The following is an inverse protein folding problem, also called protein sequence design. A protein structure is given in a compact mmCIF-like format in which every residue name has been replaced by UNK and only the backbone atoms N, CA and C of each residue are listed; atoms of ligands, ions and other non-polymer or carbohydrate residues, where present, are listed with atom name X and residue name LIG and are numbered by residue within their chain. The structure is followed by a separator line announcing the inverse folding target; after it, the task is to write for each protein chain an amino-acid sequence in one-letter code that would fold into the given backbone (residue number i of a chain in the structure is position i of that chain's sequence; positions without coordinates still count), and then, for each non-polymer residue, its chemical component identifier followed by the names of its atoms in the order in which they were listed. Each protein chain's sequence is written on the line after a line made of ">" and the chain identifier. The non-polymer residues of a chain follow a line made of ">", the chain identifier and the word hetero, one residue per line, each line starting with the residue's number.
data_IF_710375666661
#
_entry.id   IF_710375666661
#
_cell.length_a   1.000
_cell.length_b   1.000
_cell.length_c   1.000
_cell.angle_alpha   90.00
_cell.angle_beta   90.00
_cell.angle_gamma   90.00
#
_symmetry.space_group_name_H-M   'P 1'
#
loop_
_entity.id
_entity.type
_entity.pdbx_description
1 polymer ?
#
# COMPACT_ATOMS: atom_id res chain seq x y z
N UNK A 1 22.88 20.60 -20.40
CA UNK A 1 22.72 19.07 -20.18
C UNK A 1 20.72 19.89 -19.89
N UNK A 2 19.91 20.18 -20.46
CA UNK A 2 18.71 20.42 -19.57
C UNK A 2 17.33 19.78 -20.85
N UNK A 3 17.17 18.69 -19.45
CA UNK A 3 16.08 18.06 -19.80
C UNK A 3 14.78 18.86 -19.80
N UNK A 4 13.99 19.20 -21.05
CA UNK A 4 12.97 20.34 -21.38
C UNK A 4 11.75 19.22 -21.11
N UNK A 5 10.85 18.87 -19.84
CA UNK A 5 9.76 17.98 -20.28
C UNK A 5 8.85 19.06 -21.20
N UNK A 6 8.62 18.57 -21.99
CA UNK A 6 7.82 18.79 -23.74
C UNK A 6 6.35 18.15 -22.86
N UNK A 7 5.91 18.66 -22.28
CA UNK A 7 4.64 17.79 -21.79
C UNK A 7 3.32 18.02 -22.43
N UNK A 8 2.48 17.52 -23.99
CA UNK A 8 1.33 18.09 -24.60
C UNK A 8 1.06 16.97 -24.13
N UNK A 9 -0.30 17.49 -22.99
CA UNK A 9 -1.46 16.70 -22.58
C UNK A 9 -2.27 16.86 -23.99
N UNK A 10 -2.80 15.68 -24.89
CA UNK A 10 -3.80 15.80 -26.03
C UNK A 10 -5.32 15.73 -25.14
N UNK A 11 -5.89 16.50 -26.25
CA UNK A 11 -7.47 16.87 -25.26
C UNK A 11 -7.95 15.20 -25.24
N UNK A 12 -7.85 13.94 -25.77
CA UNK A 12 -8.19 12.91 -25.68
C UNK A 12 -7.37 12.85 -24.22
N UNK A 13 -6.30 12.84 -23.96
CA UNK A 13 -6.27 12.60 -22.83
C UNK A 13 -7.27 12.86 -21.39
N UNK A 14 -7.13 14.78 -21.44
CA UNK A 14 -8.11 15.51 -21.17
C UNK A 14 -9.20 15.07 -21.08
N UNK A 15 -10.32 14.40 -21.77
CA UNK A 15 -11.29 13.67 -22.13
C UNK A 15 -11.34 12.50 -20.98
N UNK A 16 -10.46 11.59 -20.93
CA UNK A 16 -10.29 10.46 -20.25
C UNK A 16 -9.88 10.85 -18.73
N UNK A 17 -9.39 11.77 -18.50
CA UNK A 17 -9.42 12.76 -17.05
C UNK A 17 -10.87 13.33 -16.28
N UNK A 18 -11.66 13.88 -17.74
CA UNK A 18 -13.32 14.53 -17.20
C UNK A 18 -13.83 13.11 -17.07
N UNK A 19 -13.71 12.05 -17.49
CA UNK A 19 -14.46 10.42 -17.56
C UNK A 19 -14.50 9.72 -16.11
N UNK A 20 -13.15 10.38 -15.65
CA UNK A 20 -12.27 9.71 -14.49
C UNK A 20 -13.26 10.82 -13.75
N UNK A 21 -14.18 10.46 -12.86
CA UNK A 21 -14.82 11.45 -11.70
C UNK A 21 -13.63 11.59 -10.72
N UNK A 22 -13.41 13.09 -10.70
CA UNK A 22 -12.82 13.71 -9.55
C UNK A 22 -12.98 13.17 -8.01
N UNK A 23 -12.74 12.51 -7.98
CA UNK A 23 -12.49 11.92 -6.31
C UNK A 23 -12.32 13.29 -5.96
N UNK A 24 -12.79 13.56 -4.53
CA UNK A 24 -12.08 14.27 -3.62
C UNK A 24 -11.26 14.06 -2.81
N UNK A 25 -9.93 14.72 -3.01
CA UNK A 25 -8.59 14.18 -2.02
C UNK A 25 -9.10 13.82 -1.12
N UNK A 26 -9.83 14.14 -0.43
CA UNK A 26 -10.19 14.36 0.83
C UNK A 26 -10.95 12.94 1.37
N UNK A 27 -11.78 12.21 0.14
CA UNK A 27 -12.41 11.21 0.39
C UNK A 27 -11.45 9.44 -0.11
N UNK A 28 -10.55 9.94 -0.96
CA UNK A 28 -9.57 9.26 -1.19
C UNK A 28 -8.65 9.11 -0.39
N UNK A 29 -8.34 10.06 0.49
CA UNK A 29 -7.50 9.81 1.95
C UNK A 29 -8.56 8.99 2.89
N UNK A 30 -9.49 9.47 2.79
CA UNK A 30 -10.35 8.46 4.52
C UNK A 30 -10.72 7.04 3.77
N UNK A 31 -11.25 7.14 2.33
CA UNK A 31 -10.86 5.65 2.01
C UNK A 31 -9.57 4.75 2.04
N UNK A 32 -8.33 5.03 1.65
CA UNK A 32 -7.30 4.89 1.62
C UNK A 32 -7.12 4.64 3.70
N UNK A 33 -7.25 5.43 4.69
CA UNK A 33 -6.92 5.50 6.01
C UNK A 33 -7.75 3.94 6.75
N UNK A 34 -9.01 3.92 6.13
CA UNK A 34 -9.59 3.12 6.21
C UNK A 34 -9.68 1.35 6.13
N UNK A 35 -8.84 1.65 4.70
CA UNK A 35 -8.18 0.24 4.01
C UNK A 35 -7.43 -0.07 5.18
N UNK A 36 -6.29 1.08 5.02
CA UNK A 36 -5.26 0.49 5.91
C UNK A 36 -5.53 -0.14 7.53
N UNK A 37 -6.33 0.53 8.49
CA UNK A 37 -6.89 0.39 9.81
C UNK A 37 -7.33 -1.07 9.33
N UNK A 38 -8.36 -1.79 8.30
CA UNK A 38 -8.13 -3.32 8.56
C UNK A 38 -7.38 -4.02 8.11
N UNK A 39 -6.85 -4.04 7.32
CA UNK A 39 -5.75 -4.18 7.03
C UNK A 39 -4.20 -4.34 8.12
N UNK A 40 -3.92 -3.62 9.25
CA UNK A 40 -3.42 -3.38 10.41
C UNK A 40 -3.30 -4.54 10.88
N UNK A 41 -4.99 -5.33 11.48
CA UNK A 41 -4.95 -6.11 12.56
C UNK A 41 -4.59 -7.42 11.62
N UNK A 42 -4.73 -7.42 10.95
CA UNK A 42 -3.85 -8.84 9.74
C UNK A 42 -3.00 -8.78 9.39
N UNK A 43 -1.85 -7.59 9.31
CA UNK A 43 -0.51 -7.79 9.05
C UNK A 43 0.51 -7.92 10.22
N UNK A 44 1.18 -9.19 9.94
CA UNK A 44 1.76 -10.07 11.20
C UNK A 44 3.30 -9.24 11.59
N UNK A 45 3.38 -8.08 10.45
CA UNK A 45 4.69 -6.89 10.87
C UNK A 45 4.19 -5.94 11.78
N UNK A 46 2.85 -5.71 11.31
CA UNK A 46 2.39 -4.69 12.73
C UNK A 46 2.00 -5.06 13.70
N UNK A 47 1.14 -6.48 13.65
CA UNK A 47 0.49 -7.14 14.79
C UNK A 47 1.66 -7.89 15.40
N UNK A 48 2.28 -7.78 16.13
CA UNK A 48 3.55 -8.52 16.78
C UNK A 48 2.82 -10.11 16.79
N UNK A 49 3.00 -11.31 16.17
CA UNK A 49 2.81 -12.19 16.06
C UNK A 49 3.73 -13.04 16.88
N UNK A 50 3.26 -14.21 17.86
CA UNK A 50 3.90 -15.32 18.41
C UNK A 50 4.95 -15.70 18.17
N UNK A 51 6.00 -16.00 18.31
CA UNK A 51 6.92 -16.66 18.22
C UNK A 51 6.21 -18.10 17.40
N UNK A 52 5.71 -18.44 17.66
CA UNK A 52 5.13 -19.86 17.49
C UNK A 52 4.03 -20.01 15.43
N UNK A 53 3.71 -18.78 15.74
CA UNK A 53 2.75 -18.43 14.84
C UNK A 53 3.77 -18.10 13.25
N UNK A 54 5.15 -17.53 13.76
CA UNK A 54 6.33 -16.93 12.74
C UNK A 54 7.13 -18.32 12.07
N UNK A 55 6.32 -18.16 10.73
CA UNK A 55 7.35 -19.08 10.06
C UNK A 55 8.45 -19.28 9.50
N UNK A 56 8.79 -18.25 9.91
CA UNK A 56 10.62 -18.15 9.56
C UNK A 56 11.18 -17.93 10.64
N UNK A 57 10.76 -18.51 12.16
CA UNK A 57 10.97 -18.92 13.20
C UNK A 57 11.98 -19.97 13.10
N UNK A 58 13.37 -19.71 13.53
CA UNK A 58 14.54 -20.91 14.05
C UNK A 58 13.42 -21.70 14.49
N UNK A 59 13.57 -23.15 14.13
CA UNK A 59 13.00 -24.12 15.03
C UNK A 59 14.55 -24.51 16.08
N UNK A 60 13.87 -24.53 17.42
CA UNK A 60 14.64 -24.50 18.44
C UNK A 60 14.89 -26.30 18.55
N UNK A 61 16.40 -27.03 18.12
CA UNK A 61 16.30 -28.03 18.34
C UNK A 61 16.81 -27.82 19.58
N UNK A 62 15.81 -28.46 20.44
CA UNK A 62 16.39 -28.71 21.71
C UNK A 62 17.40 -30.21 22.04
N UNK A 63 18.45 -29.68 22.36
CA UNK A 63 20.08 -30.48 23.00
C UNK A 63 19.54 -31.20 23.96
N UNK A 64 18.73 -32.57 23.88
CA UNK A 64 18.97 -33.39 25.75
C UNK A 64 20.40 -33.54 25.12
N UNK A 65 21.16 -32.93 26.60
CA UNK A 65 22.32 -33.82 27.13
C UNK A 65 21.99 -34.13 28.18
#
# INVERSE_FOLDING_TARGET
>A
MSLSCNTTVSITDLHSLLECKLVKFSQVAADLKQFCLYKVQHNPLLTRVTSSRNPFRPQKVCSFW
#
